data_IF_776165091962
#
_entry.id   IF_776165091962
#
_cell.length_a   1.000
_cell.length_b   1.000
_cell.length_c   1.000
_cell.angle_alpha   90.00
_cell.angle_beta   90.00
_cell.angle_gamma   90.00
#
_symmetry.space_group_name_H-M   'P 1'
#
loop_
_entity.id
_entity.type
_entity.pdbx_description
1 polymer ?
#
# COMPACT_ATOMS: atom_id res chain seq x y z
N UNK A 1 49.79 2.29 -39.71
CA UNK A 1 49.44 3.64 -39.91
C UNK A 1 47.58 3.56 -40.00
N UNK A 2 47.17 3.06 -38.76
CA UNK A 2 45.21 3.32 -39.11
C UNK A 2 45.44 4.09 -38.03
N UNK A 3 45.19 5.29 -38.51
CA UNK A 3 44.49 7.08 -37.77
C UNK A 3 43.15 5.90 -37.10
N UNK A 4 43.34 6.05 -35.82
CA UNK A 4 41.62 6.08 -35.37
C UNK A 4 41.71 7.60 -35.38
N UNK A 5 40.74 7.50 -35.45
CA UNK A 5 40.02 9.10 -35.76
C UNK A 5 39.64 9.53 -34.56
N UNK A 6 40.31 10.63 -33.56
CA UNK A 6 40.39 10.55 -32.20
C UNK A 6 38.53 11.07 -31.41
N UNK A 7 37.80 11.49 -32.76
CA UNK A 7 36.66 11.55 -32.63
C UNK A 7 35.90 10.16 -32.53
N UNK A 8 36.00 9.51 -33.35
CA UNK A 8 35.14 8.23 -33.14
C UNK A 8 35.93 6.95 -31.51
N UNK A 9 36.90 7.41 -30.75
CA UNK A 9 37.41 7.14 -29.74
C UNK A 9 36.21 8.29 -28.52
N UNK A 10 36.39 9.71 -29.02
CA UNK A 10 35.70 10.32 -28.38
C UNK A 10 33.87 9.93 -27.77
N UNK A 11 33.57 9.79 -29.25
CA UNK A 11 32.44 9.22 -29.15
C UNK A 11 31.66 7.89 -28.80
N UNK A 12 32.71 6.77 -28.61
CA UNK A 12 32.73 5.67 -27.80
C UNK A 12 32.82 5.86 -26.71
N UNK A 13 33.76 6.87 -26.08
CA UNK A 13 33.60 7.06 -24.45
C UNK A 13 32.33 7.96 -24.26
N UNK A 14 31.81 8.60 -25.11
CA UNK A 14 30.85 9.29 -24.45
C UNK A 14 29.37 8.24 -24.38
N UNK A 15 29.07 7.41 -25.52
CA UNK A 15 28.44 6.34 -25.62
C UNK A 15 28.28 5.64 -24.20
N UNK A 16 29.86 5.29 -24.07
CA UNK A 16 30.16 3.89 -22.66
C UNK A 16 29.80 5.03 -21.76
N UNK A 17 29.74 6.37 -21.35
CA UNK A 17 28.94 6.99 -20.37
C UNK A 17 27.99 7.10 -20.04
N UNK A 18 27.38 7.62 -21.74
CA UNK A 18 25.58 7.65 -21.56
C UNK A 18 25.24 6.38 -21.09
N UNK A 19 25.77 5.32 -21.35
CA UNK A 19 25.06 3.99 -20.93
C UNK A 19 25.41 3.26 -20.01
N UNK A 20 26.29 3.80 -19.32
CA UNK A 20 26.50 3.32 -17.96
C UNK A 20 25.71 4.33 -17.16
N UNK A 21 25.63 5.61 -17.00
CA UNK A 21 24.78 6.38 -16.24
C UNK A 21 23.44 5.96 -16.65
N UNK A 22 22.82 5.69 -17.88
CA UNK A 22 21.14 4.92 -18.17
C UNK A 22 21.46 3.31 -17.58
N UNK A 23 22.40 3.09 -17.08
CA UNK A 23 22.40 1.56 -16.45
C UNK A 23 22.47 1.72 -14.91
N UNK A 24 23.05 2.84 -14.40
CA UNK A 24 23.34 2.88 -12.92
C UNK A 24 21.45 3.77 -12.38
N UNK A 25 21.11 4.89 -13.86
CA UNK A 25 19.67 5.39 -13.24
C UNK A 25 18.92 4.05 -13.60
N UNK A 26 18.55 3.34 -14.32
CA UNK A 26 17.63 2.24 -14.01
C UNK A 26 17.77 1.14 -12.71
N UNK A 27 19.32 1.07 -12.52
CA UNK A 27 18.68 0.00 -10.69
C UNK A 27 18.36 1.58 -10.06
N UNK A 28 18.56 2.24 -9.59
CA UNK A 28 18.36 3.27 -9.13
C UNK A 28 17.09 3.83 -9.73
N UNK A 29 15.89 3.55 -10.18
CA UNK A 29 14.82 3.58 -11.07
C UNK A 29 14.04 2.43 -10.73
N UNK A 30 14.16 1.88 -9.28
CA UNK A 30 13.29 1.86 -8.46
C UNK A 30 12.36 3.44 -7.90
N UNK A 31 12.50 3.95 -9.15
CA UNK A 31 11.14 5.33 -9.27
C UNK A 31 10.40 4.62 -9.09
N UNK A 32 9.79 4.90 -8.07
CA UNK A 32 8.19 4.62 -8.27
C UNK A 32 7.46 5.34 -9.30
N UNK A 33 7.25 4.82 -10.62
CA UNK A 33 6.85 5.40 -11.92
C UNK A 33 5.92 5.57 -11.12
N UNK A 34 5.80 7.41 -11.10
CA UNK A 34 4.32 7.78 -10.51
C UNK A 34 3.40 7.71 -11.74
N UNK A 35 2.34 6.15 -11.61
CA UNK A 35 2.15 5.61 -12.53
C UNK A 35 0.47 6.48 -13.13
N UNK A 36 0.57 7.60 -12.01
CA UNK A 36 -0.77 8.68 -12.18
C UNK A 36 -0.31 9.73 -12.98
N UNK A 37 1.00 9.96 -13.09
CA UNK A 37 1.70 11.67 -13.34
C UNK A 37 1.12 11.30 -15.16
N UNK A 38 0.18 11.72 -15.49
CA UNK A 38 -0.16 11.86 -17.11
C UNK A 38 0.87 12.27 -17.77
N UNK A 39 0.97 12.18 -19.32
CA UNK A 39 1.44 12.88 -20.02
C UNK A 39 1.51 14.05 -20.04
N UNK A 40 0.52 14.60 -20.40
CA UNK A 40 0.01 15.42 -19.99
C UNK A 40 0.85 16.56 -18.74
N UNK A 41 0.55 15.94 -17.85
CA UNK A 41 1.39 17.35 -16.27
C UNK A 41 2.86 16.55 -16.73
N UNK A 42 3.67 16.11 -17.08
CA UNK A 42 4.83 15.98 -17.60
C UNK A 42 5.32 17.19 -18.78
N UNK A 43 4.27 17.52 -19.82
CA UNK A 43 4.33 18.54 -20.23
C UNK A 43 4.43 19.81 -20.18
N UNK A 44 3.55 19.73 -19.03
CA UNK A 44 3.61 21.15 -17.98
C UNK A 44 5.08 21.64 -17.20
N UNK A 45 5.05 20.48 -17.04
CA UNK A 45 6.23 20.57 -15.72
C UNK A 45 7.67 20.73 -17.03
N UNK A 46 7.72 20.54 -18.29
CA UNK A 46 8.85 20.68 -19.31
C UNK A 46 8.51 22.26 -19.70
N UNK A 47 7.09 22.82 -20.06
CA UNK A 47 6.85 23.85 -20.14
C UNK A 47 6.78 24.92 -19.55
N UNK A 48 7.51 24.56 -17.94
CA UNK A 48 7.15 25.63 -16.90
C UNK A 48 8.60 25.84 -16.71
N UNK A 49 9.48 25.32 -17.07
CA UNK A 49 11.19 24.93 -16.91
C UNK A 49 11.28 25.92 -18.31
N UNK A 50 10.77 26.44 -19.28
CA UNK A 50 10.94 26.94 -20.49
C UNK A 50 10.87 28.87 -19.79
N UNK A 51 9.86 29.12 -18.78
CA UNK A 51 9.66 30.32 -18.14
C UNK A 51 11.19 30.68 -17.87
N UNK A 52 11.18 31.96 -18.67
CA UNK A 52 12.26 32.46 -17.83
C UNK A 52 12.30 33.56 -16.63
N UNK A 53 13.27 33.63 -15.97
CA UNK A 53 12.72 35.02 -14.71
C UNK A 53 12.92 36.07 -15.12
N UNK A 54 11.39 36.94 -14.38
CA UNK A 54 11.16 38.13 -14.54
C UNK A 54 10.05 38.32 -14.07
N UNK A 55 9.44 39.65 -13.29
CA UNK A 55 7.41 39.56 -13.40
C UNK A 55 6.76 39.59 -14.32
N UNK A 56 7.30 39.99 -15.34
CA UNK A 56 6.60 40.00 -16.68
C UNK A 56 6.17 38.73 -16.75
N UNK A 57 6.99 37.61 -16.87
CA UNK A 57 6.34 36.25 -16.37
C UNK A 57 5.57 35.65 -15.58
N UNK A 58 5.27 36.73 -14.55
CA UNK A 58 4.59 35.73 -13.25
C UNK A 58 3.17 35.08 -13.22
N UNK A 59 2.39 36.03 -14.31
CA UNK A 59 0.61 35.44 -15.16
C UNK A 59 1.08 33.98 -15.83
N UNK A 60 2.03 34.02 -16.98
CA UNK A 60 2.12 32.47 -17.36
C UNK A 60 2.41 31.68 -16.64
N UNK A 61 3.75 31.93 -15.41
CA UNK A 61 4.12 31.02 -14.36
C UNK A 61 3.03 30.65 -13.67
N UNK A 62 2.10 31.45 -12.83
CA UNK A 62 0.89 31.47 -12.26
C UNK A 62 -0.33 30.46 -12.98
N UNK A 63 -0.29 30.55 -14.26
CA UNK A 63 -0.82 30.16 -15.16
C UNK A 63 -0.55 28.35 -15.65
N UNK A 64 0.34 28.13 -15.78
CA UNK A 64 1.02 26.54 -15.20
C UNK A 64 1.08 26.25 -14.40
N UNK A 65 0.92 26.81 -13.12
CA UNK A 65 0.64 26.27 -11.79
C UNK A 65 -0.16 25.89 -11.51
N UNK A 66 -0.98 26.58 -12.20
CA UNK A 66 -2.59 26.26 -11.98
C UNK A 66 -2.89 24.92 -12.19
N UNK A 67 -3.01 24.79 -13.64
CA UNK A 67 -3.01 23.63 -14.69
C UNK A 67 -2.25 22.81 -14.43
N UNK A 68 -0.93 22.56 -13.84
CA UNK A 68 -0.50 21.48 -13.33
C UNK A 68 -1.22 20.94 -12.04
N UNK A 69 -0.78 21.53 -10.94
CA UNK A 69 -1.74 21.41 -9.67
C UNK A 69 -3.45 20.64 -9.76
N UNK A 70 -3.98 21.22 -11.22
CA UNK A 70 -5.59 20.29 -11.59
C UNK A 70 -4.62 19.38 -12.25
N UNK A 71 -3.85 19.19 -13.10
CA UNK A 71 -3.45 17.82 -13.55
C UNK A 71 -2.64 16.56 -12.71
N UNK A 72 -2.21 17.18 -11.90
CA UNK A 72 -1.87 16.00 -10.91
C UNK A 72 -2.90 15.68 -10.02
N UNK A 73 -3.41 16.62 -9.28
CA UNK A 73 -4.60 15.86 -8.82
C UNK A 73 -5.91 14.79 -9.85
N UNK A 74 -6.31 15.29 -10.63
CA UNK A 74 -6.72 14.46 -11.65
C UNK A 74 -6.31 12.97 -11.92
N UNK A 75 -4.62 13.45 -12.06
CA UNK A 75 -3.77 12.07 -12.59
C UNK A 75 -4.39 11.02 -11.44
N UNK A 76 -3.80 11.63 -10.35
CA UNK A 76 -4.15 11.13 -8.40
C UNK A 76 -5.65 10.70 -8.36
N UNK A 77 -6.13 11.08 -8.85
CA UNK A 77 -7.65 10.51 -8.42
C UNK A 77 -8.17 9.56 -9.50
N UNK A 78 -7.58 9.58 -10.45
CA UNK A 78 -8.08 8.38 -11.54
C UNK A 78 -7.23 6.99 -11.16
N UNK A 79 -5.79 7.46 -10.57
CA UNK A 79 -5.13 6.44 -10.32
C UNK A 79 -5.82 5.62 -9.14
N UNK A 80 -6.32 6.51 -7.93
CA UNK A 80 -7.02 5.79 -6.58
C UNK A 80 -8.38 5.38 -7.17
N UNK A 81 -8.88 5.57 -8.18
CA UNK A 81 -10.29 4.83 -8.81
C UNK A 81 -10.06 3.60 -9.19
N UNK A 82 -9.14 3.84 -10.32
CA UNK A 82 -8.27 2.46 -10.71
C UNK A 82 -8.36 1.67 -9.86
N UNK A 83 -7.38 1.60 -8.63
CA UNK A 83 -6.87 1.48 -7.38
C UNK A 83 -8.31 0.55 -6.68
N UNK A 84 -9.37 1.54 -6.52
CA UNK A 84 -10.24 1.02 -5.74
C UNK A 84 -10.71 -0.18 -6.24
N UNK A 85 -11.07 0.06 -7.64
CA UNK A 85 -11.87 -0.71 -8.70
C UNK A 85 -10.81 -1.95 -8.59
N UNK A 86 -9.65 -2.17 -8.52
CA UNK A 86 -8.88 -3.69 -8.53
C UNK A 86 -9.33 -4.28 -6.87
N UNK A 87 -9.25 -3.48 -6.18
CA UNK A 87 -9.57 -4.22 -4.37
C UNK A 87 -11.24 -4.54 -4.58
N UNK A 88 -12.15 -4.23 -5.15
CA UNK A 88 -13.56 -4.32 -4.95
C UNK A 88 -13.28 -5.70 -5.92
N UNK A 89 -12.84 -5.64 -7.04
CA UNK A 89 -12.77 -6.70 -7.94
C UNK A 89 -12.13 -8.38 -7.36
N UNK A 90 -10.78 -8.21 -6.63
CA UNK A 90 -10.50 -8.85 -5.91
C UNK A 90 -11.34 -9.56 -4.65
N UNK A 91 -12.40 -8.62 -4.28
CA UNK A 91 -13.31 -8.56 -2.65
C UNK A 91 -14.32 -9.44 -3.20
N UNK A 92 -15.15 -9.25 -4.91
CA UNK A 92 -16.06 -10.03 -5.24
C UNK A 92 -15.52 -11.45 -5.74
N UNK A 93 -14.21 -11.61 -6.54
CA UNK A 93 -13.92 -12.90 -6.35
C UNK A 93 -13.12 -13.49 -5.45
N UNK A 94 -14.15 -12.87 -3.91
CA UNK A 94 -12.67 -14.14 -2.76
C UNK A 94 -11.58 -14.14 -3.19
N UNK A 95 -10.83 -13.45 -3.47
CA UNK A 95 -9.35 -13.46 -4.04
C UNK A 95 -8.99 -12.71 -2.89
N UNK A 96 -8.65 -13.39 -1.36
CA UNK A 96 -8.69 -12.63 0.33
C UNK A 96 -6.88 -12.23 -0.43
N UNK A 97 -6.18 -13.29 -1.38
CA UNK A 97 -4.62 -13.07 -1.04
C UNK A 97 -4.38 -11.94 -2.32
N UNK A 98 -5.02 -11.87 -2.96
CA UNK A 98 -5.33 -10.24 -3.78
C UNK A 98 -5.43 -9.11 -3.38
N UNK A 99 -6.30 -9.47 -2.33
CA UNK A 99 -6.49 -8.08 -1.80
C UNK A 99 -5.88 -7.55 -0.80
N UNK A 100 -5.71 -8.69 -0.21
CA UNK A 100 -4.46 -7.92 1.27
C UNK A 100 -3.07 -7.38 0.73
N UNK A 101 -2.94 -8.07 -0.51
CA UNK A 101 -1.73 -7.59 -1.42
C UNK A 101 -1.90 -6.04 -1.93
N UNK A 102 -3.25 -5.72 -2.79
CA UNK A 102 -3.70 -4.45 -2.93
C UNK A 102 -3.80 -3.37 -1.44
N UNK A 103 -4.24 -3.79 -0.23
CA UNK A 103 -4.75 -3.02 0.62
C UNK A 103 -3.21 -2.72 1.57
N UNK A 104 -2.07 -4.09 1.07
CA UNK A 104 -0.50 -3.11 2.07
C UNK A 104 0.14 -2.35 0.84
N UNK A 105 -0.27 -2.79 -0.85
CA UNK A 105 0.17 -1.49 -1.53
C UNK A 105 -0.09 0.26 -1.70
N UNK A 106 -1.50 0.06 -1.46
CA UNK A 106 -2.28 1.53 -0.90
C UNK A 106 -2.70 1.77 0.20
N UNK A 107 -1.96 1.01 0.95
CA UNK A 107 -1.92 1.48 2.75
C UNK A 107 -1.04 2.51 2.63
N UNK A 108 -1.36 3.85 3.92
CA UNK A 108 -0.59 4.85 4.25
C UNK A 108 0.77 4.20 4.77
N UNK A 109 1.61 4.20 4.01
CA UNK A 109 3.25 3.20 4.08
C UNK A 109 3.35 3.92 5.75
N UNK A 110 3.72 2.97 6.56
CA UNK A 110 2.90 3.07 8.53
C UNK A 110 3.72 4.49 8.75
N UNK A 111 3.00 6.16 9.07
CA UNK A 111 3.93 6.57 9.77
C UNK A 111 4.79 5.89 10.78
N UNK A 112 5.59 5.67 10.91
CA UNK A 112 6.98 5.19 11.62
C UNK A 112 6.38 5.78 13.03
N UNK A 113 5.77 4.40 13.61
CA UNK A 113 4.45 4.26 14.26
C UNK A 113 4.61 5.97 15.78
N UNK A 114 3.61 6.60 15.74
CA UNK A 114 3.24 7.44 16.46
C UNK A 114 3.41 7.00 18.11
N UNK A 115 4.89 7.04 18.14
CA UNK A 115 5.75 6.83 18.86
C UNK A 115 5.87 7.46 20.68
N UNK A 116 5.07 8.31 20.57
CA UNK A 116 4.42 9.02 21.71
C UNK A 116 3.73 8.62 22.85
N UNK A 117 3.65 7.12 23.39
CA UNK A 117 3.20 6.68 24.08
C UNK A 117 3.29 6.99 25.28
N UNK A 118 2.48 7.71 26.41
CA UNK A 118 2.63 8.36 28.01
C UNK A 118 2.67 7.07 28.85
N UNK A 119 2.75 7.46 29.79
CA UNK A 119 2.84 7.21 30.95
C UNK A 119 1.01 7.45 31.52
N UNK A 120 0.62 6.67 32.48
CA UNK A 120 -0.60 7.08 33.04
C UNK A 120 -0.43 8.07 33.28
N UNK A 121 0.05 9.24 34.27
CA UNK A 121 0.60 10.55 34.70
C UNK A 121 1.23 11.34 33.36
N UNK A 122 0.56 11.17 32.03
CA UNK A 122 0.98 11.92 30.87
C UNK A 122 2.40 12.08 30.62
N UNK A 123 3.50 10.81 31.27
CA UNK A 123 4.97 11.86 30.83
C UNK A 123 5.02 10.93 29.81
N UNK A 124 5.76 11.20 28.50
CA UNK A 124 6.64 10.60 27.59
C UNK A 124 7.16 9.75 27.54
N UNK A 125 7.20 8.37 26.74
CA UNK A 125 7.67 7.09 27.44
C UNK A 125 9.20 6.74 25.85
N UNK A 126 10.04 7.37 26.60
CA UNK A 126 11.06 7.37 25.28
C UNK A 126 11.94 5.72 25.58
N UNK A 127 11.44 4.77 26.46
CA UNK A 127 12.43 3.65 26.50
C UNK A 127 11.57 2.39 25.46
N UNK A 128 12.03 1.97 24.51
CA UNK A 128 11.47 0.67 24.01
C UNK A 128 10.99 -0.14 24.61
N UNK A 129 11.59 -0.74 25.69
CA UNK A 129 11.21 -1.70 26.65
C UNK A 129 10.06 -1.24 27.54
N UNK A 130 9.76 0.12 28.53
CA UNK A 130 8.82 0.21 29.06
C UNK A 130 7.93 0.82 28.03
N UNK A 131 7.61 0.87 26.45
CA UNK A 131 6.40 1.07 25.68
C UNK A 131 5.99 -0.18 25.77
N UNK A 132 6.92 -1.43 25.66
CA UNK A 132 6.51 -2.32 25.70
C UNK A 132 5.62 -3.05 26.86
N UNK A 133 6.38 -2.51 27.95
CA UNK A 133 5.57 -2.88 29.55
C UNK A 133 4.58 -2.54 29.55
N UNK A 134 4.50 -0.43 29.52
CA UNK A 134 2.83 0.41 28.64
C UNK A 134 1.52 -0.15 28.28
N UNK A 135 2.26 -0.80 26.80
CA UNK A 135 1.28 -1.90 26.47
C UNK A 135 1.10 -2.84 26.86
N UNK A 136 1.56 -3.80 27.66
CA UNK A 136 1.11 -5.02 28.51
C UNK A 136 0.24 -4.67 29.72
N UNK A 137 0.27 -3.51 30.43
CA UNK A 137 -0.71 -3.24 31.42
C UNK A 137 -1.57 -2.63 30.78
N UNK A 138 -1.67 -2.10 29.70
CA UNK A 138 -2.82 -1.53 28.93
C UNK A 138 -3.64 -2.61 28.40
N UNK A 139 -3.22 -3.56 28.06
CA UNK A 139 -4.27 -4.61 27.63
C UNK A 139 -4.37 -5.07 28.61
N UNK A 140 -3.92 -5.30 29.88
CA UNK A 140 -4.22 -6.04 30.81
C UNK A 140 -5.43 -5.59 31.74
N UNK A 141 -5.04 -4.12 31.97
CA UNK A 141 -6.35 -3.27 32.37
C UNK A 141 -7.25 -3.56 31.82
N UNK A 142 -7.45 -3.69 30.56
CA UNK A 142 -8.31 -3.15 29.54
C UNK A 142 -8.93 -4.49 29.97
N UNK A 143 -8.74 -5.84 29.44
CA UNK A 143 -8.81 -7.18 29.51
C UNK A 143 -9.25 -7.81 30.58
N UNK A 144 -8.57 -7.45 31.78
CA UNK A 144 -9.33 -7.75 33.07
C UNK A 144 -10.70 -7.79 33.50
N UNK A 145 -11.47 -8.51 32.67
CA UNK A 145 -12.84 -9.26 33.15
C UNK A 145 -12.79 -9.37 34.89
N UNK A 146 -13.67 -9.34 35.56
CA UNK A 146 -13.66 -10.06 36.63
C UNK A 146 -13.53 -11.35 36.21
N UNK A 147 -12.49 -12.42 36.62
CA UNK A 147 -12.87 -13.73 36.63
C UNK A 147 -14.71 -14.11 36.53
N UNK A 148 -15.31 -14.39 35.48
CA UNK A 148 -16.27 -14.66 35.76
C UNK A 148 -16.55 -15.51 36.68
N UNK A 149 -17.06 -14.99 37.93
CA UNK A 149 -17.73 -15.87 39.01
C UNK A 149 -19.16 -16.01 38.51
N UNK A 150 -19.29 -16.28 37.02
CA UNK A 150 -20.17 -17.01 36.75
C UNK A 150 -20.58 -18.51 37.43
N UNK A 151 -20.88 -18.68 38.47
CA UNK A 151 -22.12 -19.63 38.56
C UNK A 151 -22.94 -19.64 37.43
N UNK A 152 -22.03 -20.09 36.69
CA UNK A 152 -23.12 -21.11 35.63
C UNK A 152 -23.51 -21.62 36.58
N UNK A 153 -25.28 -21.98 35.78
CA UNK A 153 -26.40 -22.68 36.44
C UNK A 153 -25.46 -23.74 35.84
N UNK A 154 -25.84 -24.68 36.80
CA UNK A 154 -25.49 -25.99 36.64
C UNK A 154 -26.43 -26.78 35.53
N UNK A 155 -26.42 -26.54 34.12
CA UNK A 155 -27.58 -27.01 33.33
C UNK A 155 -27.50 -28.49 33.15
N UNK A 156 -28.63 -28.97 34.36
CA UNK A 156 -28.67 -29.99 34.44
C UNK A 156 -29.37 -30.81 33.13
N UNK A 157 -28.36 -32.01 32.51
CA UNK A 157 -28.63 -32.98 31.69
C UNK A 157 -29.45 -31.82 30.13
N UNK A 158 -28.98 -31.30 29.50
CA UNK A 158 -29.51 -31.17 28.14
C UNK A 158 -29.09 -32.50 27.51
N UNK A 159 -29.87 -33.04 26.59
CA UNK A 159 -29.63 -34.59 25.72
C UNK A 159 -28.62 -34.10 25.22
N UNK A 160 -27.22 -35.37 25.16
CA UNK A 160 -26.72 -35.33 23.91
C UNK A 160 -27.32 -35.37 22.86
N UNK A 161 -26.92 -34.80 21.73
CA UNK A 161 -27.22 -34.92 20.40
C UNK A 161 -27.14 -35.93 19.65
N UNK A 162 -27.81 -37.25 19.52
CA UNK A 162 -27.76 -38.29 19.30
C UNK A 162 -27.25 -37.96 17.46
N UNK A 163 -25.48 -37.65 17.60
CA UNK A 163 -25.25 -37.78 16.07
C UNK A 163 -24.90 -39.44 15.46
N UNK A 164 -25.85 -39.85 14.35
CA UNK A 164 -25.85 -41.31 14.14
C UNK A 164 -24.03 -41.83 13.22
N UNK A 165 -23.62 -41.71 13.91
CA UNK A 165 -22.16 -42.10 13.56
C UNK A 165 -22.11 -43.37 12.78
N UNK A 166 -23.15 -43.96 12.04
CA UNK A 166 -23.51 -45.21 11.46
C UNK A 166 -22.61 -44.84 10.29
N UNK A 167 -22.54 -45.66 9.12
CA UNK A 167 -22.82 -45.55 7.77
C UNK A 167 -23.83 -45.20 6.92
N UNK A 168 -23.02 -44.05 6.25
CA UNK A 168 -24.26 -43.27 5.05
C UNK A 168 -25.29 -44.38 4.57
N UNK A 169 -26.74 -44.25 4.35
CA UNK A 169 -27.31 -45.49 4.10
C UNK A 169 -27.69 -45.16 2.14
N UNK A 170 -27.70 -45.65 1.81
CA UNK A 170 -27.76 -46.06 0.37
C UNK A 170 -28.36 -44.80 -0.07
N UNK A 171 -29.83 -44.46 0.41
CA UNK A 171 -30.83 -43.63 0.07
C UNK A 171 -30.23 -41.63 0.05
N UNK A 172 -29.21 -41.88 0.96
CA UNK A 172 -28.31 -40.18 1.22
C UNK A 172 -27.60 -40.39 0.50
N UNK A 173 -26.59 -41.04 -0.68
CA UNK A 173 -26.10 -41.34 -1.31
C UNK A 173 -26.65 -40.85 -2.66
N UNK A 174 -27.57 -41.70 -3.08
CA UNK A 174 -28.34 -41.75 -4.17
C UNK A 174 -29.01 -39.83 -4.24
N UNK A 175 -29.36 -39.16 -3.10
CA UNK A 175 -29.86 -38.08 -3.16
C UNK A 175 -28.62 -37.00 -3.34
N UNK A 176 -27.61 -37.14 -3.33
CA UNK A 176 -26.28 -36.45 -3.25
C UNK A 176 -25.97 -36.51 -5.47
N UNK A 177 -26.30 -37.84 -5.70
CA UNK A 177 -26.06 -37.69 -6.53
C UNK A 177 -27.06 -37.65 -8.20
N UNK A 178 -27.83 -36.96 -7.72
CA UNK A 178 -29.11 -36.39 -8.82
C UNK A 178 -28.80 -34.62 -9.28
N UNK A 179 -28.43 -34.78 -10.07
CA UNK A 179 -28.03 -33.31 -10.66
C UNK A 179 -29.10 -32.42 -10.43
N UNK A 180 -28.94 -31.13 -10.31
CA UNK A 180 -29.55 -29.93 -10.14
C UNK A 180 -30.12 -29.42 -11.40
#
# INVERSE_FOLDING_TARGET
LCDAHPEEAWNDIRKAVETSVISASTVNRRVREQHWISAASIALIDARKLIPPGSEHNEERSQIRRKLTRSLRNGREQWWVAKAREVEKAAAIGNSRQLFRLVKETGIRNPTVSETLSEKDGHIIHSQSRRLDRWTEHFRDQFNWPSSTLRFPTISGQPEWQVNAGPPSLYEDEKVLKPR
#
